data_IF_571431098067
#
_entry.id   IF_571431098067
#
_cell.length_a   1.000
_cell.length_b   1.000
_cell.length_c   1.000
_cell.angle_alpha   90.00
_cell.angle_beta   90.00
_cell.angle_gamma   90.00
#
_symmetry.space_group_name_H-M   'P 1'
#
loop_
_entity.id
_entity.type
_entity.pdbx_description
1 polymer ?
#
# COMPACT_ATOMS: atom_id res chain seq x y z
N UNK A 1 31.09 6.27 -1.31
CA UNK A 1 29.28 6.38 -2.24
C UNK A 1 28.65 5.42 -1.32
N UNK A 2 27.69 5.71 -0.22
CA UNK A 2 26.87 4.16 0.34
C UNK A 2 26.23 3.94 -0.54
N UNK A 3 25.84 2.28 0.06
CA UNK A 3 24.83 1.47 -1.24
C UNK A 3 23.94 1.35 -0.24
N UNK A 4 22.43 1.03 -0.94
CA UNK A 4 21.17 0.87 -1.10
C UNK A 4 21.00 0.41 -1.29
N UNK A 5 20.24 -1.07 -0.36
CA UNK A 5 19.97 -2.42 -1.22
C UNK A 5 18.11 -2.46 -0.70
N UNK A 6 17.26 -2.04 -1.45
CA UNK A 6 16.13 -2.35 -1.52
C UNK A 6 15.79 -4.00 -1.40
N UNK A 7 15.19 -4.64 -1.06
CA UNK A 7 14.07 -5.88 -1.74
C UNK A 7 13.00 -6.03 -1.01
N UNK A 8 12.09 -6.14 -2.46
CA UNK A 8 10.79 -6.26 -2.37
C UNK A 8 10.02 -7.20 -3.63
N UNK A 9 8.83 -7.49 -3.24
CA UNK A 9 8.35 -8.53 -4.71
C UNK A 9 8.29 -7.97 -6.01
N UNK A 10 8.26 -6.47 -6.56
CA UNK A 10 8.62 -6.19 -7.31
C UNK A 10 9.10 -4.61 -7.92
N UNK A 11 9.50 -4.09 -8.81
CA UNK A 11 10.09 -3.27 -9.16
C UNK A 11 10.08 -2.31 -9.70
N UNK A 12 9.54 -0.83 -9.72
CA UNK A 12 8.89 -0.06 -10.40
C UNK A 12 7.79 -0.22 -10.71
N UNK A 13 6.76 -0.81 -10.55
CA UNK A 13 5.13 -1.56 -10.72
C UNK A 13 4.76 -1.79 -9.48
N UNK A 14 3.25 -1.95 -9.70
CA UNK A 14 2.61 -1.68 -8.53
C UNK A 14 3.01 -0.03 -7.55
N UNK A 15 2.10 -0.19 -6.55
CA UNK A 15 2.09 0.73 -5.43
C UNK A 15 3.99 0.47 -4.71
N UNK A 16 4.07 -0.58 -4.10
CA UNK A 16 5.17 -0.83 -3.49
C UNK A 16 6.73 -0.63 -3.96
N UNK A 17 6.44 -1.46 -5.48
CA UNK A 17 7.95 -1.28 -6.61
C UNK A 17 7.59 0.50 -7.03
N UNK A 18 7.01 1.09 -6.83
CA UNK A 18 6.73 2.59 -7.26
C UNK A 18 7.74 3.17 -5.74
N UNK A 19 7.03 2.84 -4.82
CA UNK A 19 7.70 3.18 -3.66
C UNK A 19 9.27 3.24 -3.57
N UNK A 20 9.66 2.11 -3.81
CA UNK A 20 11.09 1.82 -3.91
C UNK A 20 11.92 2.61 -5.11
N UNK A 21 11.39 2.53 -6.11
CA UNK A 21 11.67 3.30 -7.45
C UNK A 21 11.98 5.14 -6.85
N UNK A 22 11.05 5.27 -5.80
CA UNK A 22 10.84 7.34 -5.66
C UNK A 22 11.72 7.27 -4.60
N UNK A 23 11.81 6.23 -3.35
CA UNK A 23 12.94 6.44 -2.26
C UNK A 23 14.31 6.04 -3.32
N UNK A 24 14.93 5.32 -4.51
CA UNK A 24 15.67 4.71 -5.00
C UNK A 24 16.66 6.32 -5.90
N UNK A 25 15.32 7.22 -5.91
CA UNK A 25 15.67 8.27 -7.27
C UNK A 25 16.64 9.61 -6.08
N UNK A 26 15.81 9.83 -4.59
CA UNK A 26 16.35 10.45 -3.61
C UNK A 26 17.60 10.07 -3.98
N UNK A 27 17.79 9.20 -2.85
CA UNK A 27 19.21 8.25 -2.67
C UNK A 27 19.92 8.84 -3.85
N UNK A 28 20.03 8.44 -4.99
CA UNK A 28 20.98 8.46 -5.85
C UNK A 28 20.90 10.30 -6.28
N UNK A 29 19.95 11.30 -5.65
CA UNK A 29 19.89 12.45 -5.55
C UNK A 29 21.35 13.17 -4.34
N UNK A 30 21.24 12.41 -3.42
CA UNK A 30 22.26 12.34 -2.50
C UNK A 30 23.51 11.39 -2.83
N UNK A 31 24.01 11.47 -3.53
CA UNK A 31 24.48 10.18 -4.11
C UNK A 31 24.75 8.91 -3.33
N UNK A 32 23.91 8.20 -2.95
CA UNK A 32 24.11 6.99 -2.95
C UNK A 32 23.96 6.25 -4.47
N UNK A 33 24.59 5.09 -3.89
CA UNK A 33 24.32 3.60 -4.94
C UNK A 33 23.17 3.06 -5.06
N UNK A 34 22.25 2.68 -5.47
CA UNK A 34 21.26 2.39 -5.41
C UNK A 34 21.13 0.69 -6.23
N UNK A 35 20.16 -0.09 -5.51
CA UNK A 35 19.89 -1.55 -5.42
C UNK A 35 18.47 -1.67 -5.28
N UNK A 36 17.79 -2.97 -6.20
CA UNK A 36 16.69 -3.07 -6.29
C UNK A 36 16.46 -4.76 -6.39
N UNK A 37 16.66 -5.68 -5.23
CA UNK A 37 16.31 -7.15 -5.26
C UNK A 37 14.68 -7.16 -5.46
N UNK A 38 14.23 -7.81 -6.71
CA UNK A 38 12.98 -8.23 -6.84
C UNK A 38 12.54 -9.22 -6.93
N UNK A 39 11.25 -9.97 -6.78
CA UNK A 39 10.96 -11.41 -6.80
C UNK A 39 10.08 -11.51 -8.30
N UNK A 40 8.99 -10.62 -8.35
CA UNK A 40 8.32 -11.14 -9.60
C UNK A 40 7.70 -9.98 -10.52
N UNK A 41 7.51 -9.08 -10.64
CA UNK A 41 7.15 -8.21 -11.76
C UNK A 41 8.31 -6.97 -11.77
N UNK A 42 9.02 -6.11 -12.95
CA UNK A 42 9.81 -5.30 -12.71
C UNK A 42 9.02 -4.53 -14.11
N UNK A 43 9.26 -3.30 -14.09
CA UNK A 43 10.17 -2.29 -15.56
C UNK A 43 11.32 -1.48 -15.45
N UNK A 44 11.36 -1.05 -16.17
CA UNK A 44 12.64 -0.13 -16.45
C UNK A 44 12.91 0.46 -14.64
N UNK A 45 13.62 0.30 -13.84
CA UNK A 45 14.68 1.41 -12.85
C UNK A 45 15.84 1.77 -13.46
N UNK A 46 15.62 3.27 -12.34
CA UNK A 46 16.81 3.64 -12.57
C UNK A 46 18.19 2.42 -11.57
N UNK A 47 18.05 2.09 -10.30
CA UNK A 47 18.99 0.87 -9.96
C UNK A 47 18.68 -0.10 -10.38
N UNK A 48 20.31 -0.39 -9.89
CA UNK A 48 20.48 -1.41 -10.16
C UNK A 48 19.57 -2.85 -9.90
N UNK A 49 19.24 -3.54 -10.96
CA UNK A 49 18.30 -4.48 -10.82
C UNK A 49 18.66 -5.82 -9.84
N UNK A 50 18.24 -6.60 -9.40
CA UNK A 50 18.92 -8.22 -8.78
C UNK A 50 17.18 -8.94 -8.68
N UNK A 51 17.04 -9.52 -10.15
CA UNK A 51 16.12 -10.67 -9.60
C UNK A 51 16.32 -11.66 -8.89
N UNK A 52 15.42 -12.00 -7.95
CA UNK A 52 15.04 -13.16 -7.09
C UNK A 52 14.56 -14.54 -7.59
N UNK A 53 15.38 -14.97 -8.22
CA UNK A 53 14.82 -16.54 -8.74
C UNK A 53 14.42 -16.04 -9.91
N UNK A 54 13.30 -16.80 -10.45
CA UNK A 54 12.80 -17.09 -12.09
C UNK A 54 11.10 -17.46 -11.63
N UNK A 55 10.31 -16.93 -12.82
CA UNK A 55 9.08 -17.82 -12.76
C UNK A 55 8.28 -19.19 -12.40
N UNK A 56 9.58 -20.31 -12.33
CA UNK A 56 9.28 -21.59 -11.76
C UNK A 56 9.51 -21.47 -10.57
N UNK A 57 10.36 -21.15 -9.95
CA UNK A 57 10.39 -20.97 -8.37
C UNK A 57 9.68 -20.02 -7.82
N UNK A 58 8.85 -19.12 -8.32
CA UNK A 58 7.70 -18.32 -7.76
C UNK A 58 6.28 -19.20 -8.00
N UNK A 59 6.69 -19.72 -9.04
CA UNK A 59 5.37 -21.38 -9.17
C UNK A 59 5.02 -22.63 -8.21
N UNK A 60 6.42 -22.91 -8.10
CA UNK A 60 6.72 -23.78 -6.91
C UNK A 60 6.36 -23.08 -5.40
N UNK A 61 7.03 -22.24 -5.27
CA UNK A 61 6.70 -21.37 -4.02
C UNK A 61 4.97 -21.57 -4.10
N UNK A 62 4.41 -20.62 -4.87
CA UNK A 62 2.86 -20.95 -4.90
C UNK A 62 2.25 -21.97 -4.70
N UNK A 63 2.90 -23.09 -5.05
CA UNK A 63 1.95 -24.57 -5.20
C UNK A 63 2.36 -24.79 -3.47
N UNK A 64 3.29 -24.73 -3.17
CA UNK A 64 3.62 -25.20 -1.85
C UNK A 64 2.71 -24.58 -0.74
N UNK A 65 2.28 -23.33 -0.55
CA UNK A 65 1.93 -22.50 -0.15
C UNK A 65 0.23 -22.93 -0.72
N UNK A 66 -0.19 -22.99 -1.24
CA UNK A 66 -1.48 -23.38 -1.62
C UNK A 66 -1.82 -25.18 -1.27
N UNK A 67 -1.46 -25.59 -0.93
CA UNK A 67 -1.14 -27.25 -0.19
C UNK A 67 -0.67 -26.99 1.15
N UNK A 68 0.17 -26.46 1.45
CA UNK A 68 0.37 -26.55 2.66
C UNK A 68 0.82 -25.64 3.35
N UNK A 69 0.27 -23.95 3.42
CA UNK A 69 0.63 -23.18 3.62
C UNK A 69 1.69 -22.36 4.53
N UNK A 70 2.87 -23.07 3.26
CA UNK A 70 4.39 -22.69 3.26
C UNK A 70 4.78 -21.23 2.48
N UNK A 71 3.63 -20.15 2.68
CA UNK A 71 4.13 -18.68 2.47
C UNK A 71 5.57 -18.82 3.03
N UNK A 72 6.58 -18.11 2.64
CA UNK A 72 7.93 -17.53 2.23
C UNK A 72 8.64 -18.52 3.15
N UNK A 73 8.85 -19.88 2.87
CA UNK A 73 8.98 -20.86 3.16
C UNK A 73 9.91 -21.50 2.13
N UNK A 74 9.56 -21.86 0.97
CA UNK A 74 10.27 -21.96 -0.35
C UNK A 74 11.36 -21.41 -0.73
N UNK A 75 11.50 -21.24 -2.21
CA UNK A 75 12.73 -20.61 -2.57
C UNK A 75 13.46 -20.19 -2.35
N UNK A 76 14.24 -21.39 -1.47
CA UNK A 76 15.60 -21.98 -0.41
C UNK A 76 16.59 -21.00 -1.30
N UNK A 77 17.37 -21.50 -2.50
CA UNK A 77 18.16 -21.77 -3.72
C UNK A 77 18.34 -20.35 -3.87
N UNK A 78 17.02 -19.65 -4.64
CA UNK A 78 16.81 -18.36 -4.84
C UNK A 78 17.03 -17.32 -3.69
N UNK A 79 16.70 -17.31 -2.41
CA UNK A 79 17.58 -16.38 -1.50
C UNK A 79 18.67 -16.95 -1.31
N UNK A 80 19.52 -18.02 -0.90
CA UNK A 80 20.84 -17.84 -1.23
C UNK A 80 21.73 -17.87 -2.57
N UNK A 81 21.44 -17.58 -3.14
CA UNK A 81 21.38 -16.58 -4.39
C UNK A 81 21.69 -14.96 -4.24
N UNK A 82 20.92 -14.57 -3.76
CA UNK A 82 20.46 -13.14 -3.24
C UNK A 82 21.59 -13.17 -1.98
N UNK A 83 21.81 -14.19 -0.71
CA UNK A 83 22.68 -13.61 -0.05
C UNK A 83 23.91 -13.36 -0.37
N UNK A 84 24.29 -13.89 -1.60
CA UNK A 84 25.74 -14.02 -2.51
C UNK A 84 25.77 -12.64 -2.67
N UNK A 85 24.62 -11.58 -3.67
CA UNK A 85 24.69 -10.89 -3.91
C UNK A 85 24.93 -9.82 -3.44
N UNK A 86 24.21 -9.86 -1.69
CA UNK A 86 24.46 -8.91 -0.82
C UNK A 86 25.84 -9.07 -0.17
N UNK A 87 26.37 -10.49 -0.39
CA UNK A 87 27.93 -10.26 0.23
C UNK A 87 28.58 -9.66 -0.85
N UNK A 88 28.52 -9.12 -2.20
CA UNK A 88 29.22 -8.89 -2.99
C UNK A 88 29.15 -7.36 -3.08
N UNK A 89 27.52 -6.80 -2.86
CA UNK A 89 27.38 -5.28 -3.28
C UNK A 89 28.04 -4.81 -1.99
N UNK A 90 28.19 -5.34 -1.01
CA UNK A 90 28.17 -4.79 0.26
C UNK A 90 27.30 -3.49 0.72
N UNK A 91 26.07 -3.53 0.54
CA UNK A 91 25.23 -2.41 0.83
C UNK A 91 25.26 -1.48 2.45
N UNK A 92 25.77 -0.52 2.65
CA UNK A 92 25.51 0.35 3.42
C UNK A 92 23.72 0.31 4.67
N UNK A 93 23.28 0.00 3.77
CA UNK A 93 21.40 -0.16 4.49
C UNK A 93 20.77 -1.34 3.93
N UNK A 94 20.05 -1.81 4.16
CA UNK A 94 18.82 -2.95 3.69
C UNK A 94 17.70 -2.59 4.18
N UNK A 95 17.17 -2.23 3.05
CA UNK A 95 15.60 -1.97 3.49
C UNK A 95 14.84 -2.80 2.99
N UNK A 96 13.78 -3.49 3.60
CA UNK A 96 13.09 -4.54 3.24
C UNK A 96 11.72 -3.49 3.14
N UNK A 97 10.71 -4.48 2.10
CA UNK A 97 9.69 -3.79 1.51
C UNK A 97 8.60 -5.35 2.21
N UNK A 98 8.21 -5.45 0.55
CA UNK A 98 6.97 -6.57 1.15
C UNK A 98 8.09 -7.86 0.68
N UNK A 99 8.22 -8.58 1.61
CA UNK A 99 9.05 -9.88 1.48
C UNK A 99 8.56 -10.98 1.61
N UNK A 100 7.21 -11.27 1.36
CA UNK A 100 6.30 -12.09 1.20
C UNK A 100 5.93 -12.19 -0.71
N UNK A 101 4.82 -13.19 -0.69
CA UNK A 101 4.44 -13.54 -2.25
C UNK A 101 5.27 -14.01 -2.86
N UNK A 102 5.95 -15.35 -2.53
CA UNK A 102 6.25 -16.56 -3.23
C UNK A 102 7.68 -16.06 -4.05
N UNK A 103 8.70 -15.39 -3.41
CA UNK A 103 9.67 -15.00 -4.44
C UNK A 103 11.22 -15.59 -3.04
N UNK A 104 10.73 -15.59 -1.96
CA UNK A 104 12.16 -15.21 -1.00
C UNK A 104 11.55 -16.28 0.48
N UNK A 105 12.86 -16.97 0.67
CA UNK A 105 12.64 -17.56 1.99
C UNK A 105 12.93 -16.93 3.22
N UNK A 106 11.92 -16.16 4.32
CA UNK A 106 12.41 -15.41 5.14
C UNK A 106 13.15 -15.72 5.73
N UNK A 107 12.62 -16.95 6.42
CA UNK A 107 13.99 -17.90 7.05
C UNK A 107 15.19 -17.71 7.30
N UNK A 108 15.78 -18.00 5.50
CA UNK A 108 16.85 -18.17 5.76
C UNK A 108 17.44 -16.79 5.54
N UNK A 109 16.57 -15.38 4.88
CA UNK A 109 17.08 -14.32 4.62
C UNK A 109 17.37 -14.01 6.50
N UNK A 110 16.30 -13.88 7.37
CA UNK A 110 16.67 -13.27 8.77
C UNK A 110 18.03 -13.98 9.39
N UNK A 111 17.72 -15.31 9.07
CA UNK A 111 19.01 -16.00 9.99
C UNK A 111 20.95 -15.35 9.64
N UNK A 112 20.86 -14.91 8.34
CA UNK A 112 21.68 -14.13 7.38
C UNK A 112 21.78 -12.73 8.11
N UNK A 113 20.63 -11.91 8.59
CA UNK A 113 20.83 -10.65 8.67
C UNK A 113 20.89 -10.67 10.15
N UNK A 114 21.26 -11.56 11.20
CA UNK A 114 21.09 -11.58 12.11
C UNK A 114 22.58 -11.98 12.43
N UNK A 115 23.35 -12.05 11.36
CA UNK A 115 24.46 -12.29 11.73
C UNK A 115 25.64 -11.26 10.88
N UNK A 116 24.86 -9.94 10.54
CA UNK A 116 25.53 -9.00 10.27
C UNK A 116 25.26 -7.47 10.78
N UNK A 117 26.09 -7.12 10.97
CA UNK A 117 26.13 -5.37 11.49
C UNK A 117 25.22 -4.83 10.71
N UNK A 118 24.71 -4.65 9.59
CA UNK A 118 23.98 -3.86 8.40
C UNK A 118 23.27 -3.52 9.13
N UNK A 119 22.52 -2.17 8.94
CA UNK A 119 21.15 -1.71 9.59
C UNK A 119 20.72 -2.05 8.47
N UNK A 120 18.51 -2.44 9.04
CA UNK A 120 17.94 -3.40 8.35
C UNK A 120 16.57 -2.33 8.87
N UNK A 121 16.12 -1.45 7.31
CA UNK A 121 15.03 -0.91 7.72
C UNK A 121 14.24 -1.51 7.27
N UNK A 122 12.72 -1.62 7.84
CA UNK A 122 11.51 -2.23 7.29
C UNK A 122 10.35 -1.79 6.96
N UNK A 123 9.84 -1.33 5.98
CA UNK A 123 9.19 -0.51 5.78
C UNK A 123 7.55 -1.59 5.46
N UNK A 124 6.41 -1.34 6.60
CA UNK A 124 5.59 -2.46 6.53
C UNK A 124 4.48 -1.34 5.66
N UNK A 125 3.85 -1.95 4.82
CA UNK A 125 2.82 -1.98 3.71
C UNK A 125 1.52 -2.67 4.16
N UNK A 126 1.63 -3.98 5.29
CA UNK A 126 0.64 -4.79 5.63
C UNK A 126 0.74 -4.92 6.63
N UNK A 127 0.10 -5.88 7.08
CA UNK A 127 0.17 -6.71 8.32
C UNK A 127 0.87 -7.99 8.54
N UNK A 128 1.61 -8.71 7.46
CA UNK A 128 1.88 -10.12 7.23
C UNK A 128 3.07 -10.11 8.25
N UNK A 129 4.12 -8.85 8.62
CA UNK A 129 4.96 -9.45 9.68
C UNK A 129 4.94 -9.91 11.02
N UNK A 130 3.86 -9.34 12.11
CA UNK A 130 3.05 -9.78 13.16
C UNK A 130 2.08 -10.17 13.46
N UNK A 131 1.84 -10.81 12.18
CA UNK A 131 0.13 -12.06 11.82
C UNK A 131 1.11 -13.42 11.61
N UNK A 132 0.28 -14.70 11.57
CA UNK A 132 0.20 -15.90 11.44
C UNK A 132 0.48 -15.72 9.97
N UNK A 133 0.56 -14.89 9.09
CA UNK A 133 0.36 -14.73 7.39
C UNK A 133 -0.55 -13.99 6.94
N UNK A 134 -1.56 -13.14 7.63
CA UNK A 134 -2.58 -12.48 7.20
C UNK A 134 -2.48 -11.08 6.79
N UNK A 135 -2.70 -10.67 5.85
CA UNK A 135 -2.30 -8.94 5.46
C UNK A 135 -3.15 -8.15 5.99
N UNK A 136 -4.71 -8.44 6.02
CA UNK A 136 -5.73 -7.76 6.48
C UNK A 136 -6.62 -8.15 7.57
N UNK A 137 -6.25 -8.65 9.02
CA UNK A 137 -6.69 -8.96 9.82
C UNK A 137 -7.84 -8.04 9.97
N UNK A 138 -7.51 -6.80 9.79
CA UNK A 138 -8.85 -5.73 10.11
C UNK A 138 -10.34 -6.05 9.70
N UNK A 139 -10.22 -6.46 8.75
CA UNK A 139 -11.58 -7.50 8.17
C UNK A 139 -12.26 -7.71 8.41
N UNK A 140 -11.59 -8.84 9.45
CA UNK A 140 -12.15 -10.12 10.33
C UNK A 140 -12.29 -9.15 11.80
N UNK A 141 -12.62 -8.40 12.30
CA UNK A 141 -11.76 -7.54 13.57
C UNK A 141 -11.11 -9.02 14.22
N UNK A 142 -10.12 -9.64 13.68
CA UNK A 142 -9.42 -10.90 14.27
C UNK A 142 -8.27 -9.74 15.41
N UNK A 143 -8.02 -10.54 16.54
CA UNK A 143 -7.37 -9.94 17.63
C UNK A 143 -6.11 -11.00 17.91
N UNK A 144 -6.21 -12.26 17.68
CA UNK A 144 -4.84 -13.38 17.95
C UNK A 144 -3.59 -12.22 17.63
N UNK A 145 -3.25 -12.20 16.58
CA UNK A 145 -2.28 -11.66 16.10
C UNK A 145 -1.64 -10.64 17.58
N UNK A 146 -2.30 -10.04 18.43
CA UNK A 146 -1.65 -9.76 19.94
C UNK A 146 -0.93 -10.85 21.09
N UNK A 147 -1.43 -12.25 20.64
CA UNK A 147 -1.22 -13.13 21.71
C UNK A 147 -0.73 -14.34 20.78
N UNK A 148 -1.21 -14.59 19.64
CA UNK A 148 -0.64 -15.76 19.05
C UNK A 148 -1.78 -16.35 18.20
N UNK A 149 -1.43 -16.32 16.54
CA UNK A 149 -2.62 -16.89 15.51
C UNK A 149 -2.65 -18.42 15.50
N UNK A 150 -3.44 -19.24 16.66
CA UNK A 150 -3.39 -20.42 16.61
C UNK A 150 -4.78 -21.35 15.71
N UNK A 151 -5.66 -20.30 15.36
CA UNK A 151 -6.25 -20.62 13.72
C UNK A 151 -6.71 -19.43 13.17
N UNK A 152 -6.23 -19.28 12.17
CA UNK A 152 -6.39 -18.31 10.73
C UNK A 152 -7.79 -18.92 9.91
N UNK A 153 -9.02 -18.08 9.75
CA UNK A 153 -10.18 -18.31 9.06
C UNK A 153 -9.93 -17.59 7.56
N UNK A 154 -9.28 -17.07 7.51
CA UNK A 154 -8.57 -16.78 5.87
C UNK A 154 -7.18 -17.72 5.41
N UNK A 155 -6.92 -18.49 6.18
CA UNK A 155 -5.81 -19.62 5.78
C UNK A 155 -6.69 -19.85 4.66
N UNK A 156 -6.00 -20.15 3.67
CA UNK A 156 -6.09 -20.64 2.04
C UNK A 156 -5.86 -22.23 1.67
N UNK A 157 -4.67 -22.60 2.64
CA UNK A 157 -4.30 -24.05 1.88
C UNK A 157 -4.88 -25.00 2.42
N UNK A 158 -5.13 -26.02 1.49
CA UNK A 158 -5.56 -27.97 1.04
C UNK A 158 -5.27 -27.92 2.72
N UNK A 159 -4.45 -28.27 2.85
CA UNK A 159 -3.63 -29.37 3.69
C UNK A 159 -3.78 -29.33 5.20
N UNK A 160 -2.91 -27.95 5.61
CA UNK A 160 -2.35 -27.19 6.31
C UNK A 160 -2.53 -26.02 7.02
N UNK A 161 -2.77 -25.85 8.03
CA UNK A 161 -3.18 -24.53 8.67
C UNK A 161 -1.78 -23.98 9.69
N UNK A 162 -0.69 -23.34 9.15
CA UNK A 162 0.34 -23.03 9.73
C UNK A 162 0.28 -21.70 10.41
N UNK A 163 -0.77 -20.96 10.71
CA UNK A 163 -0.68 -19.83 11.18
C UNK A 163 -0.20 -19.73 12.77
N UNK A 164 0.10 -20.63 13.53
CA UNK A 164 0.71 -20.53 14.96
C UNK A 164 2.18 -20.76 14.70
N UNK A 165 2.48 -21.73 13.28
CA UNK A 165 3.76 -22.17 13.51
C UNK A 165 4.32 -20.71 12.71
N UNK A 166 3.87 -20.19 11.92
CA UNK A 166 4.53 -18.91 11.46
C UNK A 166 4.75 -17.80 11.68
N UNK A 167 3.45 -17.87 13.02
CA UNK A 167 3.88 -16.49 14.04
C UNK A 167 4.87 -16.86 14.86
N UNK A 168 5.02 -18.22 15.32
CA UNK A 168 5.88 -18.08 16.21
C UNK A 168 7.12 -18.08 15.65
N UNK A 169 7.13 -18.60 14.26
CA UNK A 169 8.84 -18.22 13.66
C UNK A 169 9.31 -17.20 13.31
N UNK A 170 7.85 -16.37 12.82
CA UNK A 170 8.31 -14.84 12.56
C UNK A 170 8.96 -14.15 13.73
N UNK A 171 8.11 -14.05 15.00
CA UNK A 171 8.56 -13.78 16.57
C UNK A 171 10.11 -13.72 16.70
N UNK A 172 10.67 -15.20 17.04
CA UNK A 172 11.91 -15.13 16.97
C UNK A 172 12.94 -15.28 15.89
N UNK A 173 12.57 -15.15 14.57
CA UNK A 173 13.58 -14.51 13.55
C UNK A 173 14.05 -13.51 13.95
N UNK A 174 12.31 -12.75 13.30
CA UNK A 174 12.83 -10.71 13.68
C UNK A 174 13.28 -10.29 14.69
N UNK A 175 12.96 -10.88 15.61
CA UNK A 175 13.80 -10.60 17.11
C UNK A 175 15.42 -10.59 17.14
N UNK A 176 15.64 -11.73 16.70
CA UNK A 176 16.97 -12.17 16.41
C UNK A 176 18.29 -10.87 15.57
N UNK A 177 17.09 -10.33 14.86
CA UNK A 177 18.26 -9.12 13.54
C UNK A 177 18.14 -8.22 15.18
N UNK A 178 19.31 -7.67 15.46
CA UNK A 178 19.50 -6.52 16.38
C UNK A 178 19.29 -5.32 15.67
N UNK A 179 20.03 -4.71 14.54
CA UNK A 179 20.36 -3.72 14.27
C UNK A 179 18.50 -3.26 13.30
N UNK A 180 17.75 -3.85 13.51
CA UNK A 180 16.18 -3.58 12.61
C UNK A 180 15.44 -2.38 13.04
N UNK A 181 15.23 -1.75 12.47
CA UNK A 181 14.39 -0.11 12.11
C UNK A 181 13.19 -0.43 11.80
N UNK A 182 11.77 -0.45 12.19
CA UNK A 182 10.54 -0.47 11.99
C UNK A 182 10.26 0.54 11.08
N UNK A 183 9.81 0.77 9.82
CA UNK A 183 8.86 1.96 8.97
C UNK A 183 7.61 1.71 9.17
N UNK A 184 6.81 2.53 9.54
CA UNK A 184 4.90 2.34 9.32
C UNK A 184 5.05 3.58 8.43
N UNK A 185 3.68 3.33 6.95
CA UNK A 185 3.54 4.25 6.66
C UNK A 185 2.41 5.04 7.32
N UNK A 186 1.71 4.63 8.18
CA UNK A 186 0.53 5.38 8.83
C UNK A 186 0.64 5.47 10.49
N UNK A 187 0.20 6.04 11.24
CA UNK A 187 -0.38 6.37 12.32
C UNK A 187 -0.83 5.14 13.00
N UNK A 188 -1.71 4.98 12.31
CA UNK A 188 -2.11 3.30 12.47
C UNK A 188 -1.72 1.95 12.40
N UNK A 189 -0.71 1.99 11.57
CA UNK A 189 0.13 0.92 11.59
C UNK A 189 1.55 1.36 12.34
N UNK A 190 1.51 2.16 12.69
CA UNK A 190 2.69 2.22 14.31
C UNK A 190 2.35 2.16 15.40
N UNK A 191 0.66 2.20 15.76
CA UNK A 191 0.02 1.58 16.88
C UNK A 191 0.20 0.34 16.56
N UNK A 192 -0.18 -0.43 15.83
CA UNK A 192 -0.14 -2.09 15.45
C UNK A 192 1.18 -2.72 16.08
N UNK A 193 2.22 -1.83 15.59
CA UNK A 193 3.36 -2.42 15.84
C UNK A 193 3.73 -2.31 17.46
N UNK A 194 3.69 -0.88 17.76
CA UNK A 194 3.99 -0.94 19.40
C UNK A 194 3.03 -1.78 20.01
N UNK A 195 1.73 -2.76 19.80
CA UNK A 195 0.63 -3.47 20.12
C UNK A 195 0.93 -5.15 19.60
N UNK A 196 2.10 -4.81 19.17
CA UNK A 196 2.29 -6.22 18.05
C UNK A 196 3.60 -7.36 18.96
N UNK A 197 3.90 -8.34 18.61
CA UNK A 197 4.57 -9.02 18.98
C UNK A 197 6.50 -8.16 18.69
N UNK A 198 6.10 -7.04 18.18
CA UNK A 198 7.85 -6.69 17.74
C UNK A 198 7.50 -5.66 18.37
N UNK A 199 7.01 -5.15 19.33
CA UNK A 199 6.73 -3.77 20.06
C UNK A 199 8.57 -3.20 20.82
N UNK A 200 9.11 -4.04 21.07
CA UNK A 200 9.87 -3.66 21.43
C UNK A 200 11.39 -3.20 20.29
N UNK A 201 11.09 -2.99 19.37
CA UNK A 201 11.46 -2.22 17.89
C UNK A 201 11.34 -0.55 18.12
N UNK A 202 12.42 -0.22 17.62
CA UNK A 202 12.72 1.39 17.02
C UNK A 202 11.15 1.00 15.92
N UNK A 203 9.94 1.82 15.79
CA UNK A 203 9.29 2.46 14.92
C UNK A 203 9.28 3.98 14.05
N UNK A 204 9.51 4.06 13.30
CA UNK A 204 9.30 5.83 12.40
C UNK A 204 7.88 5.54 11.85
N UNK A 205 7.27 6.39 11.70
CA UNK A 205 6.46 6.83 11.06
C UNK A 205 6.88 7.80 9.92
N UNK A 206 6.72 7.39 8.46
CA UNK A 206 6.59 7.76 7.34
C UNK A 206 5.90 7.41 6.38
N UNK A 207 4.61 8.19 5.68
CA UNK A 207 3.71 8.52 5.22
C UNK A 207 4.08 8.36 3.45
N UNK A 208 2.98 7.41 3.05
CA UNK A 208 3.21 7.50 1.55
C UNK A 208 3.45 8.84 0.92
N UNK A 209 4.25 9.14 0.13
CA UNK A 209 4.20 9.96 -0.69
C UNK A 209 3.85 10.09 -2.33
N UNK A 210 3.28 11.43 -2.97
CA UNK A 210 2.57 11.51 -3.90
C UNK A 210 3.01 12.04 -4.76
N UNK A 211 3.80 11.81 -6.29
CA UNK A 211 4.08 12.81 -7.09
C UNK A 211 3.35 13.94 -7.27
N UNK A 212 3.76 15.80 -7.13
CA UNK A 212 2.42 16.74 -6.82
C UNK A 212 2.82 17.28 -8.17
N UNK A 213 3.76 16.90 -9.26
CA UNK A 213 3.78 17.54 -10.73
C UNK A 213 3.14 16.55 -11.30
N UNK A 214 3.08 15.41 -11.08
CA UNK A 214 1.72 14.69 -12.02
C UNK A 214 0.25 14.50 -11.14
N UNK A 215 0.18 14.87 -10.05
CA UNK A 215 -1.09 14.90 -9.29
C UNK A 215 -1.22 16.08 -8.90
N UNK A 216 -2.10 17.10 -9.79
CA UNK A 216 -2.67 18.27 -9.57
C UNK A 216 -3.88 18.61 -10.37
N UNK A 217 -4.60 19.27 -10.25
CA UNK A 217 -5.73 20.02 -10.82
C UNK A 217 -5.53 20.30 -11.94
N UNK A 218 -5.95 19.50 -12.95
CA UNK A 218 -6.36 20.10 -14.23
C UNK A 218 -7.69 20.13 -14.63
N UNK A 219 -8.31 20.33 -14.19
CA UNK A 219 -9.82 20.50 -14.15
C UNK A 219 -10.05 21.88 -15.56
N UNK A 220 -10.69 22.02 -16.85
CA UNK A 220 -10.96 22.55 -17.24
C UNK A 220 -11.78 23.45 -17.56
N UNK A 221 -12.40 24.88 -17.15
CA UNK A 221 -13.14 26.11 -16.86
C UNK A 221 -14.76 25.48 -17.46
N UNK A 222 -13.90 24.90 -18.29
CA UNK A 222 -15.43 24.78 -19.46
C UNK A 222 -16.40 23.60 -19.05
N UNK A 223 -15.26 22.95 -18.09
CA UNK A 223 -16.32 20.99 -17.32
C UNK A 223 -17.74 21.40 -16.65
N UNK A 224 -18.06 22.64 -16.53
CA UNK A 224 -19.35 22.84 -15.93
C UNK A 224 -20.56 22.48 -16.87
N UNK A 225 -20.49 22.16 -18.14
CA UNK A 225 -21.72 21.61 -18.94
C UNK A 225 -22.08 20.24 -18.28
N UNK A 226 -21.52 19.55 -17.37
CA UNK A 226 -22.12 18.18 -16.96
C UNK A 226 -23.28 18.63 -15.92
N UNK A 227 -24.56 18.39 -16.01
CA UNK A 227 -25.93 18.09 -15.25
C UNK A 227 -25.30 17.23 -14.19
N UNK A 228 -24.68 16.66 -13.97
CA UNK A 228 -24.71 15.52 -12.83
C UNK A 228 -23.69 15.50 -12.38
N UNK A 229 -23.82 15.43 -10.85
CA UNK A 229 -22.64 15.07 -9.65
C UNK A 229 -21.66 14.06 -9.90
N UNK A 230 -20.20 14.09 -10.22
CA UNK A 230 -19.47 12.74 -10.71
C UNK A 230 -18.63 12.19 -8.91
N UNK A 231 -19.09 11.74 -9.02
CA UNK A 231 -19.01 10.33 -8.03
C UNK A 231 -17.53 9.47 -8.30
N UNK A 232 -16.10 9.49 -8.11
CA UNK A 232 -15.20 8.46 -8.58
C UNK A 232 -14.64 7.41 -7.42
N UNK A 233 -14.54 6.82 -7.78
CA UNK A 233 -13.64 5.32 -6.88
C UNK A 233 -12.76 5.07 -7.80
N UNK A 234 -11.66 4.49 -7.58
CA UNK A 234 -10.46 4.01 -8.17
C UNK A 234 -9.64 2.83 -7.31
N UNK A 235 -9.71 1.64 -7.97
CA UNK A 235 -8.77 0.41 -7.27
C UNK A 235 -8.05 -0.07 -8.41
N UNK A 236 -6.66 -0.92 -7.83
CA UNK A 236 -6.24 -1.79 -8.51
C UNK A 236 -7.22 -3.09 -9.21
N UNK A 237 -7.76 -3.56 -8.04
CA UNK A 237 -8.47 -4.79 -8.07
C UNK A 237 -9.77 -4.29 -7.41
N UNK A 238 -11.20 -4.82 -7.69
CA UNK A 238 -12.08 -4.46 -6.75
C UNK A 238 -12.54 -5.92 -6.39
N UNK A 239 -12.42 -5.80 -5.00
CA UNK A 239 -13.13 -7.11 -3.98
C UNK A 239 -13.84 -6.93 -3.21
N UNK A 240 -14.18 -7.31 -2.16
CA UNK A 240 -15.23 -7.12 -1.28
C UNK A 240 -14.31 -6.09 -0.01
N UNK A 241 -12.70 -6.38 -0.04
CA UNK A 241 -11.89 -5.12 0.68
C UNK A 241 -12.32 -3.84 0.57
N UNK A 242 -12.22 -4.04 -1.20
CA UNK A 242 -11.99 -2.78 -1.75
C UNK A 242 -13.97 -1.52 -1.07
N UNK A 243 -14.56 -2.25 -1.70
CA UNK A 243 -16.31 -2.25 -1.06
C UNK A 243 -16.83 -1.85 -2.50
N UNK A 244 -16.66 -2.96 -3.04
CA UNK A 244 -17.43 -2.80 -4.60
C UNK A 244 -19.07 -3.03 -4.25
N UNK A 245 -19.28 -3.55 -3.68
CA UNK A 245 -20.94 -3.83 -3.09
C UNK A 245 -21.28 -2.56 -2.80
N UNK A 246 -20.61 -2.19 -1.94
CA UNK A 246 -21.24 -0.32 -1.28
C UNK A 246 -21.38 0.54 -2.07
N UNK A 247 -20.16 0.39 -3.37
CA UNK A 247 -20.87 1.22 -4.56
C UNK A 247 -22.19 1.07 -4.96
N UNK A 248 -22.36 -0.54 -5.20
CA UNK A 248 -23.48 -0.97 -6.06
C UNK A 248 -25.11 -0.44 -4.88
N UNK A 249 -24.80 -0.62 -3.50
CA UNK A 249 -25.86 -0.20 -2.86
C UNK A 249 -25.68 1.54 -2.88
N UNK A 250 -24.79 2.18 -3.08
CA UNK A 250 -24.74 3.03 -2.52
C UNK A 250 -25.69 3.74 -4.01
N UNK A 251 -25.06 3.50 -5.10
CA UNK A 251 -25.79 3.99 -6.77
C UNK A 251 -27.61 3.91 -6.03
N UNK A 252 -28.17 3.10 -5.19
CA UNK A 252 -29.53 2.75 -5.36
C UNK A 252 -30.33 3.80 -4.52
N UNK A 253 -29.16 4.14 -3.38
CA UNK A 253 -29.97 5.34 -2.62
C UNK A 253 -29.19 7.10 -2.76
N UNK A 254 -28.61 7.15 -4.17
CA UNK A 254 -28.20 8.64 -4.55
C UNK A 254 -29.69 8.90 -5.72
N UNK A 255 -30.02 10.11 -5.17
CA UNK A 255 -31.05 10.40 -6.79
C UNK A 255 -30.44 10.42 -8.19
N UNK A 256 -31.59 10.90 -8.96
CA UNK A 256 -31.42 11.34 -10.49
C UNK A 256 -30.53 12.36 -10.28
N UNK A 257 -29.11 12.69 -10.96
CA UNK A 257 -28.29 13.92 -10.82
C UNK A 257 -27.07 13.93 -10.34
N UNK A 258 -26.46 12.19 -9.86
CA UNK A 258 -25.17 11.64 -9.87
C UNK A 258 -24.75 10.82 -10.62
N UNK A 259 -23.63 10.60 -10.85
CA UNK A 259 -22.80 9.44 -11.81
C UNK A 259 -22.09 8.84 -11.03
N UNK A 260 -21.79 7.45 -10.60
CA UNK A 260 -20.62 6.86 -10.20
C UNK A 260 -19.85 6.63 -11.69
N UNK A 261 -18.35 6.67 -10.96
CA UNK A 261 -17.56 5.99 -11.96
C UNK A 261 -16.09 5.54 -11.40
N UNK A 262 -16.21 4.29 -11.62
CA UNK A 262 -15.25 3.16 -11.00
C UNK A 262 -14.24 2.49 -11.73
N UNK A 263 -12.72 3.42 -11.31
CA UNK A 263 -12.24 2.43 -12.22
C UNK A 263 -11.12 1.16 -11.70
N UNK A 264 -10.60 0.57 -12.76
CA UNK A 264 -9.82 -0.96 -12.24
C UNK A 264 -10.70 -2.18 -12.24
N UNK A 265 -12.27 -2.16 -13.26
CA UNK A 265 -12.83 -2.84 -12.31
C UNK A 265 -12.20 -4.13 -13.67
N UNK A 266 -12.80 -5.68 -13.49
CA UNK A 266 -12.45 -6.77 -14.39
C UNK A 266 -14.03 -6.63 -15.58
N UNK A 267 -13.55 -6.99 -16.67
CA UNK A 267 -14.95 -6.98 -17.55
C UNK A 267 -16.01 -7.53 -17.04
N UNK A 268 -16.14 -8.65 -16.59
CA UNK A 268 -16.87 -9.30 -15.75
C UNK A 268 -18.04 -8.87 -14.91
N UNK A 269 -16.76 -7.80 -14.20
CA UNK A 269 -17.67 -6.49 -12.94
C UNK A 269 -18.32 -5.55 -13.82
N UNK A 270 -17.67 -4.91 -14.93
CA UNK A 270 -18.38 -3.91 -15.43
C UNK A 270 -19.71 -4.38 -16.45
N UNK A 271 -19.76 -5.53 -17.09
CA UNK A 271 -20.90 -6.23 -17.54
C UNK A 271 -22.19 -6.68 -16.25
N UNK A 272 -21.82 -6.26 -15.48
CA UNK A 272 -22.78 -6.64 -14.03
C UNK A 272 -23.46 -5.26 -13.25
N UNK A 273 -22.51 -4.21 -13.94
CA UNK A 273 -23.25 -3.15 -12.77
C UNK A 273 -24.24 -2.60 -12.78
N UNK A 274 -24.77 -1.86 -11.93
CA UNK A 274 -25.92 -1.89 -12.40
C UNK A 274 -26.06 -0.28 -12.88
N UNK A 275 -27.33 0.49 -13.44
CA UNK A 275 -27.65 2.01 -14.15
C UNK A 275 -27.24 2.65 -12.92
N UNK A 276 -26.38 3.65 -13.74
CA UNK A 276 -25.89 4.88 -12.74
C UNK A 276 -24.94 5.00 -12.43
N UNK A 277 -23.58 3.72 -12.79
CA UNK A 277 -22.23 3.39 -12.48
C UNK A 277 -21.78 3.06 -14.00
N UNK A 278 -20.82 4.29 -13.92
CA UNK A 278 -19.95 3.78 -15.45
C UNK A 278 -18.38 2.94 -14.77
N UNK A 279 -18.07 1.79 -15.54
CA UNK A 279 -17.06 1.36 -15.46
C UNK A 279 -15.49 0.79 -16.13
N UNK A 280 -14.74 1.29 -15.99
CA UNK A 280 -13.12 1.10 -16.45
C UNK A 280 -12.45 0.37 -16.20
N UNK A 281 -12.18 -0.32 -17.04
CA UNK A 281 -11.32 -1.77 -16.78
C UNK A 281 -9.66 -0.59 -16.19
N UNK A 282 -9.48 0.53 -16.64
CA UNK A 282 -7.72 0.92 -16.46
C UNK A 282 -7.86 2.20 -17.20
N UNK A 283 -7.29 3.20 -16.86
CA UNK A 283 -6.99 4.67 -17.52
C UNK A 283 -6.10 4.42 -18.64
N UNK A 284 -6.45 5.02 -19.61
CA UNK A 284 -5.36 5.16 -20.66
C UNK A 284 -3.89 5.41 -20.44
N UNK A 285 -3.49 6.30 -19.31
CA UNK A 285 -2.43 6.89 -18.72
C UNK A 285 -2.62 7.11 -17.48
N UNK A 286 -1.65 7.99 -16.99
CA UNK A 286 -1.59 8.75 -15.52
C UNK A 286 -2.85 9.49 -15.94
N UNK A 287 -2.06 10.81 -16.93
CA UNK A 287 -2.64 11.85 -17.20
C UNK A 287 -4.58 11.40 -17.41
N UNK A 288 -4.72 10.44 -17.88
CA UNK A 288 -6.40 10.37 -17.77
C UNK A 288 -6.64 9.87 -16.21
N UNK A 289 -5.95 9.43 -15.41
CA UNK A 289 -6.37 9.02 -13.81
C UNK A 289 -6.41 10.46 -13.34
N UNK A 290 -5.66 11.09 -13.22
CA UNK A 290 -5.90 12.87 -13.13
C UNK A 290 -6.47 13.45 -13.72
N UNK A 291 -6.72 13.63 -14.69
CA UNK A 291 -8.20 14.23 -15.29
C UNK A 291 -9.44 14.01 -14.41
N UNK A 292 -9.66 12.46 -14.32
CA UNK A 292 -10.89 11.72 -14.16
C UNK A 292 -11.25 12.44 -12.12
N UNK A 293 -9.72 11.85 -11.29
CA UNK A 293 -9.62 12.89 -10.56
C UNK A 293 -10.02 14.58 -9.93
N UNK A 294 -9.30 15.44 -10.95
CA UNK A 294 -9.48 16.89 -11.39
C UNK A 294 -10.81 16.70 -11.49
N UNK A 295 -12.24 16.18 -12.31
CA UNK A 295 -13.16 16.47 -12.70
C UNK A 295 -14.26 15.69 -12.03
N UNK A 296 -14.15 14.81 -11.04
CA UNK A 296 -14.56 14.01 -10.20
C UNK A 296 -15.12 15.74 -8.66
N UNK A 297 -16.69 15.44 -8.63
CA UNK A 297 -16.88 16.39 -7.09
C UNK A 297 -16.61 15.95 -6.31
N UNK A 298 -16.50 14.61 -6.13
CA UNK A 298 -15.75 13.60 -4.65
C UNK A 298 -15.12 12.63 -5.07
N UNK A 299 -14.25 12.22 -4.61
CA UNK A 299 -13.65 10.78 -4.28
C UNK A 299 -13.93 10.25 -3.48
N UNK A 300 -14.40 8.65 -3.35
CA UNK A 300 -14.83 7.56 -2.66
C UNK A 300 -14.03 6.97 -2.58
N UNK A 301 -13.55 6.13 -1.32
CA UNK A 301 -13.05 5.23 -1.06
C UNK A 301 -13.73 4.44 0.05
N UNK A 302 -14.45 3.54 -0.07
CA UNK A 302 -15.39 3.05 1.00
C UNK A 302 -14.39 1.36 0.94
N UNK A 303 -13.27 1.54 1.64
CA UNK A 303 -12.26 0.55 1.92
C UNK A 303 -12.40 -0.11 3.06
N UNK A 304 -12.34 -1.59 3.10
CA UNK A 304 -12.77 -2.42 4.02
C UNK A 304 -11.59 -2.63 4.99
N UNK A 305 -10.29 -2.54 4.17
CA UNK A 305 -9.38 -2.38 4.76
C UNK A 305 -7.69 -2.01 3.75
N UNK A 306 -7.13 -0.87 4.82
CA UNK A 306 -6.14 -0.61 3.87
C UNK A 306 -5.55 0.44 5.09
N UNK A 307 -3.98 -0.07 4.47
CA UNK A 307 -2.92 0.79 5.31
C UNK A 307 -2.61 2.09 5.69
N UNK A 308 -2.35 2.58 4.34
CA UNK A 308 -2.55 3.98 3.73
C UNK A 308 -2.41 4.46 2.35
N UNK A 309 -3.97 4.46 2.17
CA UNK A 309 -4.20 4.11 0.85
C UNK A 309 -3.88 5.91 -0.40
N UNK A 310 -2.96 5.28 -1.39
CA UNK A 310 -2.50 6.74 -2.01
C UNK A 310 -3.37 7.30 -2.93
N UNK A 311 -4.61 6.76 -3.35
CA UNK A 311 -5.69 7.29 -4.04
C UNK A 311 -6.01 7.97 -3.55
N UNK A 312 -6.18 8.28 -1.73
CA UNK A 312 -6.99 9.39 -1.11
C UNK A 312 -5.83 10.26 -1.54
N UNK A 313 -4.83 10.66 -0.96
CA UNK A 313 -3.82 11.64 -1.25
C UNK A 313 -3.22 11.87 -3.14
N UNK A 314 -3.91 11.14 -3.81
CA UNK A 314 -4.23 11.20 -5.12
C UNK A 314 -4.93 12.25 -5.38
N UNK A 315 -6.52 11.79 -5.13
CA UNK A 315 -7.41 12.71 -4.74
C UNK A 315 -7.10 14.33 -4.25
N UNK A 316 -6.91 14.07 -3.43
CA UNK A 316 -6.57 15.19 -2.57
C UNK A 316 -5.27 15.97 -3.45
N UNK A 317 -4.52 15.82 -3.97
CA UNK A 317 -3.71 16.22 -4.94
C UNK A 317 -3.95 17.06 -6.02
N UNK A 318 -5.46 16.48 -6.59
CA UNK A 318 -5.71 16.67 -7.67
C UNK A 318 -7.13 17.89 -7.54
N UNK A 319 -7.40 18.01 -5.94
CA UNK A 319 -7.98 19.16 -5.41
C UNK A 319 -9.54 18.80 -5.52
N UNK A 320 -9.61 17.31 -5.00
CA UNK A 320 -10.63 16.44 -4.70
C UNK A 320 -10.81 16.18 -3.21
N UNK A 321 -12.04 16.68 -3.14
CA UNK A 321 -12.50 16.39 -1.53
C UNK A 321 -12.46 14.71 -1.43
N UNK A 322 -12.40 14.27 -0.36
CA UNK A 322 -12.53 12.59 0.29
C UNK A 322 -13.22 12.33 0.71
N UNK A 323 -14.06 11.30 0.43
CA UNK A 323 -14.80 10.33 1.21
C UNK A 323 -14.20 9.00 1.68
N UNK A 324 -13.94 8.71 2.79
CA UNK A 324 -13.51 7.37 3.29
C UNK A 324 -13.95 6.80 4.78
N UNK A 325 -14.14 5.33 4.61
CA UNK A 325 -14.28 4.55 5.57
C UNK A 325 -13.08 4.83 6.84
N UNK A 326 -13.60 5.14 8.72
CA UNK A 326 -13.04 4.88 9.25
C UNK A 326 -12.01 3.26 9.17
N UNK A 327 -10.92 2.91 8.71
CA UNK A 327 -10.18 1.69 8.57
C UNK A 327 -9.22 1.90 8.58
N UNK A 328 -8.16 1.71 9.43
CA UNK A 328 -7.07 1.16 8.86
C UNK A 328 -6.51 2.77 9.06
N UNK A 329 -5.41 3.16 8.32
CA UNK A 329 -5.01 4.48 7.93
C UNK A 329 -5.18 5.64 6.98
N UNK A 330 -6.36 4.74 6.40
CA UNK A 330 -7.32 5.57 5.66
C UNK A 330 -7.53 7.19 6.26
N UNK A 331 -8.20 7.24 7.34
CA UNK A 331 -8.75 8.67 7.36
C UNK A 331 -7.49 9.26 8.09
N UNK A 332 -6.80 8.89 7.97
CA UNK A 332 -5.44 10.18 7.98
C UNK A 332 -5.00 10.76 6.95
N UNK A 333 -5.02 10.66 5.40
CA UNK A 333 -5.19 11.48 4.35
C UNK A 333 -5.88 12.65 4.71
N UNK A 334 -7.30 12.70 5.78
CA UNK A 334 -8.48 13.51 5.11
C UNK A 334 -8.69 14.23 6.86
N UNK A 335 -8.97 15.36 6.23
CA UNK A 335 -9.13 16.69 7.62
C UNK A 335 -11.15 17.28 7.50
N UNK A 336 -11.36 17.66 8.37
CA UNK A 336 -12.94 18.44 8.58
C UNK A 336 -12.76 19.15 6.83
N UNK A 337 -11.60 20.12 6.67
CA UNK A 337 -11.42 20.87 5.42
C UNK A 337 -11.55 20.32 4.02
N UNK A 338 -11.17 19.07 4.07
CA UNK A 338 -10.83 18.40 3.10
C UNK A 338 -11.51 17.20 2.42
N UNK A 339 -12.44 16.38 3.52
CA UNK A 339 -13.36 15.35 2.99
C UNK A 339 -14.28 15.26 4.52
N UNK A 340 -14.66 13.88 4.37
CA UNK A 340 -15.20 13.20 5.36
C UNK A 340 -14.92 11.93 5.69
N UNK A 341 -14.79 11.58 7.10
CA UNK A 341 -14.47 10.22 7.35
C UNK A 341 -16.16 9.64 7.70
N UNK A 342 -16.70 8.16 7.95
CA UNK A 342 -17.83 7.79 7.73
C UNK A 342 -17.27 6.21 8.46
N UNK A 343 -18.42 5.73 9.19
CA UNK A 343 -17.94 4.61 10.09
C UNK A 343 -17.91 3.61 9.14
N UNK A 344 -17.30 2.65 9.26
CA UNK A 344 -16.94 1.30 8.20
C UNK A 344 -18.57 0.38 7.84
N UNK A 345 -18.91 0.49 6.65
CA UNK A 345 -20.00 -0.31 6.08
C UNK A 345 -21.03 0.74 6.04
N UNK A 346 -21.19 2.01 6.60
CA UNK A 346 -22.24 2.69 6.91
C UNK A 346 -22.30 3.36 5.85
N UNK A 347 -23.67 2.70 4.57
CA UNK A 347 -23.38 3.34 3.24
C UNK A 347 -24.38 4.03 3.19
N UNK A 348 -25.35 4.58 4.03
CA UNK A 348 -26.75 5.94 3.82
C UNK A 348 -25.69 6.80 4.64
N UNK A 349 -24.77 6.70 5.92
CA UNK A 349 -23.47 7.82 6.09
C UNK A 349 -22.91 7.86 5.02
N UNK A 350 -22.42 7.64 4.42
CA UNK A 350 -21.69 7.39 2.82
C UNK A 350 -22.62 8.38 1.97
N UNK A 351 -23.89 7.67 1.59
CA UNK A 351 -24.87 8.88 0.46
C UNK A 351 -24.51 10.14 1.24
N UNK A 352 -25.33 10.44 2.42
CA UNK A 352 -25.00 11.32 3.58
C UNK A 352 -24.16 12.69 3.18
N UNK A 353 -22.58 12.26 3.25
CA UNK A 353 -21.58 12.76 3.07
C UNK A 353 -21.22 13.49 1.72
N UNK A 354 -21.72 12.34 0.83
CA UNK A 354 -21.54 12.83 -0.65
C UNK A 354 -22.69 13.83 -1.30
N UNK A 355 -23.69 13.89 -0.49
CA UNK A 355 -24.63 14.54 -0.52
C UNK A 355 -24.56 16.38 -0.05
N UNK A 356 -24.00 16.35 1.31
CA UNK A 356 -23.21 17.36 2.09
C UNK A 356 -22.06 17.77 1.11
N UNK A 357 -20.89 17.14 0.64
CA UNK A 357 -19.56 17.99 0.05
C UNK A 357 -20.50 18.47 -1.71
N UNK A 358 -21.20 17.56 -2.20
CA UNK A 358 -21.69 18.22 -3.68
C UNK A 358 -22.97 18.92 -3.79
N UNK A 359 -23.46 19.65 -1.85
CA UNK A 359 -23.87 20.63 -1.90
C UNK A 359 -23.80 22.27 -1.52
N UNK A 360 -22.17 21.63 -0.88
CA UNK A 360 -20.81 23.10 -0.59
C UNK A 360 -20.09 23.32 -1.93
N UNK A 361 -20.23 22.40 -2.80
CA UNK A 361 -19.45 22.23 -3.86
C UNK A 361 -17.88 21.90 -3.93
N UNK A 362 -17.29 21.28 -5.12
CA UNK A 362 -16.00 21.04 -5.20
C UNK A 362 -14.89 22.39 -4.67
N UNK A 363 -15.33 23.70 -4.96
CA UNK A 363 -14.53 24.63 -5.64
C UNK A 363 -14.12 25.01 -3.57
N UNK A 364 -14.96 25.03 -2.53
CA UNK A 364 -15.15 24.66 -1.50
C UNK A 364 -14.10 24.20 -0.78
N UNK A 365 -13.74 23.29 -1.16
CA UNK A 365 -12.57 22.53 -0.54
C UNK A 365 -11.15 22.26 -1.72
N UNK A 366 -11.42 22.54 -2.94
CA UNK A 366 -10.07 22.24 -3.92
C UNK A 366 -8.78 23.06 -3.48
N UNK A 367 -8.71 24.10 -2.95
CA UNK A 367 -7.63 24.82 -2.39
C UNK A 367 -6.80 24.08 -1.39
N UNK A 368 -7.88 23.79 -0.14
CA UNK A 368 -7.10 23.07 0.90
C UNK A 368 -6.71 21.88 0.75
N UNK A 369 -7.73 21.16 -0.09
CA UNK A 369 -7.47 20.04 -0.73
C UNK A 369 -5.63 19.69 -1.36
N UNK A 370 -6.08 20.47 -2.37
CA UNK A 370 -4.09 20.26 -2.24
C UNK A 370 -3.21 21.23 -1.77
N UNK A 371 -3.76 22.33 -0.97
CA UNK A 371 -2.25 22.41 0.40
C UNK A 371 -2.07 21.67 1.46
N UNK A 372 -3.17 20.51 1.68
CA UNK A 372 -2.99 19.33 2.25
C UNK A 372 -1.54 18.54 1.64
N UNK A 373 -1.73 18.17 0.65
CA UNK A 373 -1.55 17.34 0.11
C UNK A 373 -0.40 17.83 -0.47
N UNK A 374 0.23 18.97 -0.70
CA UNK A 374 1.29 19.35 -0.46
C UNK A 374 2.30 19.88 0.79
N UNK A 375 1.26 20.00 1.84
CA UNK A 375 2.20 20.05 3.33
C UNK A 375 2.28 18.74 3.98
N UNK A 376 1.65 17.67 3.44
CA UNK A 376 1.96 16.29 3.95
C UNK A 376 2.43 15.02 3.50
N UNK A 377 1.95 15.15 1.87
CA UNK A 377 1.95 13.48 0.92
C UNK A 377 2.91 14.04 0.33
N UNK A 378 3.70 15.48 -0.33
CA UNK A 378 5.00 15.69 -1.34
C UNK A 378 5.41 13.95 -1.47
N UNK A 379 6.02 13.65 -2.27
CA UNK A 379 6.95 12.33 -2.53
C UNK A 379 8.67 12.61 -2.22
N UNK A 380 8.64 14.10 -2.61
CA UNK A 380 9.92 14.29 -2.66
C UNK A 380 10.13 15.10 -1.00
N UNK A 381 9.75 15.45 0.00
CA UNK A 381 10.18 15.36 1.60
C UNK A 381 9.76 13.63 2.34
N UNK A 382 9.20 13.13 1.85
CA UNK A 382 8.28 11.71 2.60
C UNK A 382 9.78 10.99 2.12
N UNK A 383 10.40 10.80 0.72
CA UNK A 383 11.20 10.17 1.27
C UNK A 383 12.49 10.49 1.32
N UNK A 384 12.37 11.81 1.67
CA UNK A 384 13.80 12.50 1.88
C UNK A 384 13.54 12.49 3.34
N UNK A 385 12.70 11.79 4.42
CA UNK A 385 12.45 11.34 5.36
C UNK A 385 13.39 10.09 5.52
N UNK A 386 13.44 9.57 4.45
CA UNK A 386 14.01 7.77 4.70
C UNK A 386 15.10 7.94 4.41
N UNK A 387 16.17 9.05 3.77
CA UNK A 387 17.65 9.38 3.52
C UNK A 387 18.12 9.79 4.88
N UNK A 388 17.17 10.93 5.23
CA UNK A 388 17.70 11.14 6.85
C UNK A 388 17.48 9.78 7.97
N UNK A 389 16.68 9.20 7.92
CA UNK A 389 16.78 7.78 8.62
C UNK A 389 18.17 6.88 8.30
N UNK A 390 18.78 7.02 6.68
CA UNK A 390 19.60 6.45 6.57
C UNK A 390 20.98 6.24 7.17
N UNK A 391 20.95 7.70 7.16
CA UNK A 391 22.45 8.92 7.70
C UNK A 391 22.12 8.36 9.47
N UNK A 392 21.57 8.87 9.93
CA UNK A 392 21.24 8.66 11.02
C UNK A 392 21.22 7.01 11.46
N UNK A 393 21.13 6.19 11.00
CA UNK A 393 21.14 4.64 11.16
C UNK A 393 23.14 4.10 11.05
N UNK A 394 23.81 5.20 9.93
CA UNK A 394 24.85 5.24 9.78
C UNK A 394 25.59 5.95 10.72
N UNK A 395 25.28 6.46 11.58
CA UNK A 395 26.28 7.26 12.66
C UNK A 395 26.69 6.37 13.56
#
# INVERSE_FOLDING_TARGET
>A
MPKLLQINVCSNVLSTGKICEDIAKVAIAHNWESFIAYGRMSKPSISNEIRIGSKFYTYEHYIEHRLFDREGLASRLATHLLIKQIDRIKPDIIHLHNIHDHYLNYPILFRYLSQIDIPVVWTQHDCWAFTGGCMYFDMLGCEQWKSGCKTCTEHRALFWNMAEVQFLKKKLLFDSVKNITFVAVSDWMHNLLEKSVQRHRPVKTIHNGIDLSIFRNVASSNAKLNTKFKILGVASVWDRRKGLDDFIRLSSLLPDGFEIVLVGLSKKQIANLPKGIVGLERTLNVEHLVRLYSEADVFVNPTYSDNFPTTNIEALACGTPVITYRTGGSPEAVDDNTGIVVEQGDVEALASAIKVICQKGKETYSKLCRERAVKHFGKEDRYEDYITLYEDLLK
#
